data_IF_030717237460
#
_entry.id   IF_030717237460
#
_cell.length_a   1.000
_cell.length_b   1.000
_cell.length_c   1.000
_cell.angle_alpha   90.00
_cell.angle_beta   90.00
_cell.angle_gamma   90.00
#
_symmetry.space_group_name_H-M   'P 1'
#
loop_
_entity.id
_entity.type
_entity.pdbx_description
1 polymer ?
#
# COMPACT_ATOMS: atom_id res chain seq x y z
N UNK A 1 42.39 19.90 -30.64
CA UNK A 1 41.81 19.23 -29.53
C UNK A 1 40.01 19.68 -29.88
N UNK A 2 39.57 19.45 -30.56
CA UNK A 2 38.49 19.65 -30.93
C UNK A 2 37.43 20.18 -29.94
N UNK A 3 36.43 20.54 -29.93
CA UNK A 3 34.89 21.22 -29.20
C UNK A 3 34.03 19.98 -28.88
N UNK A 4 34.07 19.07 -30.05
CA UNK A 4 33.44 17.80 -29.96
C UNK A 4 33.94 16.60 -28.85
N UNK A 5 35.21 17.14 -28.33
CA UNK A 5 35.18 16.06 -26.89
C UNK A 5 34.75 16.86 -25.68
N UNK A 6 34.45 17.95 -25.81
CA UNK A 6 33.70 18.74 -24.46
C UNK A 6 32.27 18.71 -24.40
N UNK A 7 31.64 18.18 -25.73
CA UNK A 7 29.74 18.40 -25.48
C UNK A 7 29.55 16.52 -25.63
N UNK A 8 30.31 15.79 -25.28
CA UNK A 8 30.26 14.41 -25.22
C UNK A 8 29.96 13.87 -23.46
N UNK A 9 30.39 15.35 -22.86
CA UNK A 9 29.48 15.26 -21.34
C UNK A 9 28.67 15.62 -21.10
N UNK A 10 28.34 16.77 -21.84
CA UNK A 10 27.40 17.63 -21.81
C UNK A 10 25.90 16.97 -21.84
N UNK A 11 25.03 16.59 -20.64
CA UNK A 11 24.04 16.57 -20.36
C UNK A 11 23.03 17.53 -20.45
N UNK A 12 22.34 17.13 -22.40
CA UNK A 12 21.30 18.11 -22.38
C UNK A 12 20.66 18.63 -21.20
N UNK A 13 20.29 20.10 -21.00
CA UNK A 13 19.37 20.28 -19.99
C UNK A 13 17.54 19.66 -20.38
N UNK A 14 17.37 18.55 -19.67
CA UNK A 14 15.97 18.14 -19.50
C UNK A 14 15.33 19.23 -18.85
N UNK A 15 14.15 19.51 -20.26
CA UNK A 15 12.64 20.34 -19.89
C UNK A 15 12.17 19.92 -18.54
N UNK A 16 11.54 21.10 -18.19
CA UNK A 16 10.36 21.04 -17.09
C UNK A 16 9.56 19.92 -17.36
N UNK A 17 8.78 19.90 -18.59
CA UNK A 17 7.88 18.98 -18.88
C UNK A 17 8.47 17.41 -18.92
N UNK A 18 9.48 16.93 -18.81
CA UNK A 18 10.32 15.83 -18.95
C UNK A 18 10.75 15.43 -17.69
N UNK A 19 11.21 16.61 -17.31
CA UNK A 19 11.13 15.82 -15.67
C UNK A 19 10.05 15.56 -14.68
N UNK A 20 8.83 16.31 -15.02
CA UNK A 20 7.40 16.06 -14.86
C UNK A 20 7.39 14.26 -15.01
N UNK A 21 7.40 14.33 -16.01
CA UNK A 21 7.05 13.18 -16.80
C UNK A 21 7.60 11.94 -16.11
N UNK A 22 9.02 11.90 -16.16
CA UNK A 22 9.59 10.92 -14.95
C UNK A 22 9.20 10.80 -13.86
N UNK A 23 8.62 11.79 -12.89
CA UNK A 23 8.51 12.30 -11.56
C UNK A 23 7.18 10.87 -11.40
N UNK A 24 6.25 11.68 -12.62
CA UNK A 24 5.13 10.57 -12.65
C UNK A 24 5.24 9.44 -12.81
N UNK A 25 5.68 9.03 -13.88
CA UNK A 25 6.25 7.16 -14.20
C UNK A 25 7.45 6.17 -12.47
N UNK A 26 7.46 7.54 -12.04
CA UNK A 26 8.45 6.76 -10.69
C UNK A 26 7.35 6.84 -9.14
N UNK A 27 6.48 7.88 -9.90
CA UNK A 27 5.28 7.25 -8.40
C UNK A 27 4.27 6.50 -9.03
N UNK A 28 4.05 6.01 -10.17
CA UNK A 28 3.35 5.06 -11.00
C UNK A 28 4.31 3.57 -10.67
N UNK A 29 5.57 3.13 -11.18
CA UNK A 29 5.71 2.24 -11.02
C UNK A 29 7.10 1.73 -9.99
N UNK A 30 7.29 2.50 -9.05
CA UNK A 30 8.29 2.54 -7.95
C UNK A 30 9.98 2.87 -9.18
N UNK A 31 10.69 2.42 -8.45
CA UNK A 31 12.25 2.63 -9.03
C UNK A 31 13.15 1.36 -8.27
N UNK A 32 14.61 1.27 -8.05
CA UNK A 32 15.25 0.40 -7.53
C UNK A 32 15.19 0.41 -6.47
N UNK A 33 15.11 1.61 -5.65
CA UNK A 33 15.09 2.34 -4.42
C UNK A 33 14.25 2.38 -3.53
N UNK A 34 13.06 2.94 -4.20
CA UNK A 34 11.74 3.34 -3.72
C UNK A 34 10.77 2.83 -4.71
N UNK A 35 9.51 2.29 -3.23
CA UNK A 35 8.63 1.85 -3.59
C UNK A 35 7.40 3.06 -4.71
N UNK A 36 6.44 2.02 -5.31
CA UNK A 36 5.24 3.22 -6.06
C UNK A 36 4.43 3.81 -4.86
N UNK A 37 4.38 4.99 -5.40
CA UNK A 37 3.61 6.10 -4.32
C UNK A 37 2.10 5.87 -4.74
N UNK A 38 1.16 6.15 -3.74
CA UNK A 38 0.31 6.48 -3.86
C UNK A 38 -0.41 7.57 -4.04
N UNK A 39 -0.62 8.46 -5.27
CA UNK A 39 -1.01 9.84 -5.27
C UNK A 39 -2.21 10.14 -5.43
N UNK A 40 -3.24 9.08 -5.64
CA UNK A 40 -4.63 9.46 -5.03
C UNK A 40 -5.66 8.18 -4.68
N UNK A 41 -6.36 8.44 -4.27
CA UNK A 41 -7.68 7.33 -3.45
C UNK A 41 -8.25 6.50 -4.99
N UNK A 42 -8.72 7.12 -5.99
CA UNK A 42 -8.72 6.23 -6.76
C UNK A 42 -7.96 4.89 -7.61
N UNK A 43 -6.28 5.36 -7.34
CA UNK A 43 -5.55 4.59 -7.43
C UNK A 43 -5.08 3.30 -6.91
N UNK A 44 -5.98 3.34 -5.34
CA UNK A 44 -5.33 2.41 -4.50
C UNK A 44 -5.31 0.89 -4.58
N UNK A 45 -6.19 0.16 -5.24
CA UNK A 45 -6.14 -1.12 -5.71
C UNK A 45 -5.48 -1.33 -6.68
N UNK A 46 -4.82 -0.41 -7.83
CA UNK A 46 -3.81 -1.12 -8.82
C UNK A 46 -2.56 -0.74 -7.82
N UNK A 47 -2.07 0.36 -7.48
CA UNK A 47 -0.81 1.09 -6.37
C UNK A 47 -0.83 -0.54 -5.74
N UNK A 48 -1.62 -0.68 -4.23
CA UNK A 48 -1.65 -1.85 -3.89
C UNK A 48 -0.72 -3.26 -4.52
N UNK A 49 -1.43 -3.83 -5.27
CA UNK A 49 -0.77 -4.71 -6.24
C UNK A 49 0.45 -4.36 -6.75
N UNK A 50 0.66 -3.11 -7.01
CA UNK A 50 2.74 -2.74 -7.23
C UNK A 50 2.86 -2.28 -6.18
N UNK A 51 2.91 -2.17 -5.27
CA UNK A 51 3.58 -2.29 -3.56
C UNK A 51 3.85 -3.26 -3.36
N UNK A 52 2.79 -3.98 -3.15
CA UNK A 52 3.07 -5.59 -2.31
C UNK A 52 4.10 -6.41 -3.70
N UNK A 53 3.97 -6.51 -4.65
CA UNK A 53 4.95 -7.29 -6.04
C UNK A 53 6.52 -6.41 -5.78
N UNK A 54 6.32 -5.12 -5.24
CA UNK A 54 7.52 -4.49 -5.15
C UNK A 54 8.59 -4.93 -3.93
N UNK A 55 7.80 -4.64 -2.68
CA UNK A 55 8.19 -4.80 -1.41
C UNK A 55 8.92 -6.21 -0.99
N UNK A 56 7.81 -7.18 -1.48
CA UNK A 56 8.03 -8.83 -1.12
C UNK A 56 9.48 -8.96 -1.74
N UNK A 57 10.33 -9.34 -2.97
CA UNK A 57 11.36 -9.61 -3.40
C UNK A 57 12.37 -8.48 -2.86
N UNK A 58 12.09 -7.47 -2.44
CA UNK A 58 13.01 -6.46 -1.99
C UNK A 58 13.44 -6.33 -0.55
N UNK A 59 12.36 -6.95 0.40
CA UNK A 59 12.55 -6.17 1.45
C UNK A 59 11.45 -7.46 2.26
N UNK A 60 11.45 -8.60 1.74
CA UNK A 60 10.50 -9.83 2.46
C UNK A 60 10.70 -9.48 4.09
N UNK A 61 11.45 -9.85 5.01
CA UNK A 61 11.77 -9.30 6.37
C UNK A 61 10.66 -7.99 6.44
N UNK A 62 10.80 -6.98 6.10
CA UNK A 62 10.07 -6.03 6.31
C UNK A 62 8.40 -6.11 6.13
N UNK A 63 8.21 -7.06 4.90
CA UNK A 63 6.78 -7.23 4.57
C UNK A 63 6.27 -8.37 5.58
N UNK A 64 7.31 -9.12 6.33
CA UNK A 64 6.46 -10.30 7.44
C UNK A 64 5.94 -9.42 8.40
N UNK A 65 5.88 -8.26 8.46
CA UNK A 65 5.53 -6.83 9.67
C UNK A 65 4.44 -6.59 9.87
N UNK A 66 3.85 -6.65 8.13
CA UNK A 66 2.57 -6.09 7.98
C UNK A 66 1.61 -7.86 8.32
N UNK A 67 2.34 -8.59 8.08
CA UNK A 67 0.90 -9.87 7.97
C UNK A 67 1.27 -10.25 9.61
N UNK A 68 2.53 -10.11 10.56
CA UNK A 68 2.25 -10.36 11.91
C UNK A 68 3.06 -9.13 12.19
N UNK A 69 2.15 -8.75 13.14
CA UNK A 69 2.22 -7.60 14.22
C UNK A 69 3.68 -7.32 14.68
N UNK A 70 4.46 -6.44 14.79
CA UNK A 70 5.63 -6.54 15.31
C UNK A 70 5.30 -6.03 16.86
N UNK A 71 6.12 -6.62 17.63
CA UNK A 71 5.74 -6.91 19.44
C UNK A 71 7.43 -6.22 19.54
N UNK A 72 7.43 -5.48 20.64
CA UNK A 72 8.69 -5.15 21.27
C UNK A 72 9.27 -6.79 22.27
N UNK A 73 10.42 -6.81 22.21
CA UNK A 73 11.00 -8.20 22.79
C UNK A 73 10.94 -7.40 24.51
N UNK A 74 11.06 -8.42 25.36
CA UNK A 74 10.72 -8.46 26.88
C UNK A 74 11.44 -9.16 27.43
N UNK A 75 12.31 -8.60 28.42
CA UNK A 75 13.05 -9.40 29.64
C UNK A 75 11.92 -10.36 29.97
N UNK A 76 12.56 -11.27 30.63
CA UNK A 76 12.05 -12.57 31.68
C UNK A 76 10.63 -11.61 32.43
N UNK A 77 11.07 -10.44 33.38
CA UNK A 77 9.86 -9.84 33.91
C UNK A 77 9.16 -9.14 33.27
N UNK A 78 9.01 -9.96 31.38
CA UNK A 78 7.77 -8.72 31.35
C UNK A 78 8.21 -7.55 31.02
N UNK A 79 8.98 -6.88 31.38
CA UNK A 79 9.32 -5.62 30.80
C UNK A 79 9.61 -5.51 29.37
N UNK A 80 9.52 -4.55 28.84
CA UNK A 80 10.17 -4.05 27.05
C UNK A 80 11.65 -3.89 27.49
N UNK A 81 12.23 -4.67 26.44
CA UNK A 81 13.87 -4.23 26.37
C UNK A 81 14.38 -3.31 25.43
N UNK A 82 15.53 -2.63 25.99
CA UNK A 82 15.91 -1.42 25.75
C UNK A 82 16.43 -1.70 24.06
N UNK A 83 16.90 -0.93 23.04
CA UNK A 83 17.57 -1.35 22.04
C UNK A 83 19.12 -2.29 22.16
N UNK A 84 19.31 -1.42 23.00
CA UNK A 84 20.87 -1.87 23.62
C UNK A 84 20.87 -3.10 24.21
N UNK A 85 19.64 -4.13 24.31
CA UNK A 85 19.81 -5.22 25.04
C UNK A 85 19.27 -6.08 24.25
N UNK A 86 19.25 -5.91 22.97
CA UNK A 86 18.04 -6.65 21.91
C UNK A 86 19.38 -7.66 21.05
N UNK A 87 19.14 -8.82 21.24
CA UNK A 87 20.40 -9.75 20.32
C UNK A 87 20.12 -9.78 19.04
N UNK A 88 20.76 -9.77 18.10
CA UNK A 88 20.69 -9.71 16.90
C UNK A 88 19.40 -9.62 16.08
N UNK A 89 18.86 -11.20 16.31
CA UNK A 89 17.33 -11.78 15.94
C UNK A 89 16.62 -10.66 16.30
N UNK A 90 16.50 -9.80 17.49
CA UNK A 90 15.41 -8.91 18.28
C UNK A 90 15.95 -7.36 17.28
N UNK A 91 16.83 -7.52 16.62
CA UNK A 91 17.29 -6.21 16.65
C UNK A 91 17.10 -6.29 15.05
N UNK A 92 17.42 -7.38 14.22
CA UNK A 92 17.11 -7.84 12.55
C UNK A 92 15.36 -7.71 12.63
N UNK A 93 14.67 -7.84 13.85
CA UNK A 93 13.26 -7.65 13.57
C UNK A 93 12.68 -6.63 13.61
N UNK A 94 13.35 -5.46 14.70
CA UNK A 94 13.15 -4.00 14.67
C UNK A 94 13.44 -3.37 13.24
N UNK A 95 14.57 -3.47 12.91
CA UNK A 95 15.00 -2.98 11.31
C UNK A 95 13.85 -3.08 10.89
N UNK A 96 13.92 -4.39 10.59
CA UNK A 96 12.82 -4.85 9.35
C UNK A 96 11.04 -3.78 9.31
N UNK A 97 10.92 -3.80 11.30
CA UNK A 97 9.68 -2.97 11.07
C UNK A 97 9.54 -1.41 10.56
N UNK A 98 10.98 -0.88 11.02
CA UNK A 98 11.15 0.24 10.78
C UNK A 98 11.52 0.95 9.68
N UNK A 99 12.10 -0.24 8.89
CA UNK A 99 11.81 -0.68 7.05
C UNK A 99 10.81 -0.26 6.44
N UNK A 100 9.82 -1.02 7.14
CA UNK A 100 8.46 -1.16 6.44
C UNK A 100 7.18 0.09 6.75
N UNK A 101 7.98 0.78 8.03
CA UNK A 101 7.17 1.96 8.24
C UNK A 101 7.44 2.92 7.17
N UNK A 102 9.32 2.92 6.99
CA UNK A 102 9.76 3.86 5.98
C UNK A 102 8.87 3.94 4.39
N UNK A 103 8.90 2.45 4.21
CA UNK A 103 8.29 2.00 2.56
C UNK A 103 7.36 2.54 2.91
N UNK A 104 6.16 2.62 3.81
CA UNK A 104 4.62 2.80 3.80
C UNK A 104 4.69 4.57 3.55
N UNK A 105 5.54 4.97 4.19
CA UNK A 105 5.55 6.50 3.97
C UNK A 105 5.98 7.24 2.91
N UNK A 106 6.96 6.34 2.57
CA UNK A 106 7.20 6.45 1.39
C UNK A 106 6.30 6.49 0.27
N UNK A 107 5.42 5.40 0.31
CA UNK A 107 4.56 4.79 -0.72
C UNK A 107 3.42 5.22 -0.58
N UNK A 108 3.22 6.53 0.52
CA UNK A 108 1.95 6.76 0.71
C UNK A 108 1.92 8.46 0.98
N UNK A 109 1.07 9.16 0.10
CA UNK A 109 1.25 10.59 -0.54
C UNK A 109 0.47 11.22 1.54
N UNK A 110 1.48 12.56 1.50
CA UNK A 110 1.09 12.32 3.00
C UNK A 110 -0.57 13.21 3.58
N UNK A 111 -1.42 13.82 2.34
CA UNK A 111 -2.61 14.06 2.53
C UNK A 111 -3.41 13.00 2.69
N UNK A 112 -3.08 11.53 2.16
CA UNK A 112 -3.60 10.86 2.83
C UNK A 112 -3.10 9.55 3.91
N UNK A 113 -1.76 9.46 4.31
CA UNK A 113 -1.14 8.99 5.41
C UNK A 113 -1.68 10.03 6.63
N UNK A 114 -2.17 11.03 6.80
CA UNK A 114 -2.58 11.47 8.14
C UNK A 114 -4.47 11.41 8.45
N UNK A 115 -4.47 11.07 7.28
CA UNK A 115 -6.10 10.33 7.24
C UNK A 115 -6.43 9.51 7.78
N UNK A 116 -5.35 8.00 7.67
CA UNK A 116 -5.22 6.67 8.73
C UNK A 116 -5.47 6.99 10.07
N UNK A 117 -6.06 6.21 10.58
CA UNK A 117 -6.57 5.82 12.32
C UNK A 117 -5.46 4.52 12.35
N UNK A 118 -4.12 5.40 13.08
CA UNK A 118 -2.84 3.72 13.09
C UNK A 118 -2.27 4.09 14.01
N UNK A 119 -1.95 3.06 15.29
CA UNK A 119 -0.83 2.91 16.35
C UNK A 119 1.03 3.32 16.14
N UNK A 120 1.13 3.67 14.57
CA UNK A 120 2.50 3.49 14.38
C UNK A 120 3.36 2.71 14.38
N UNK A 121 2.74 1.08 14.15
CA UNK A 121 3.00 -0.14 13.78
C UNK A 121 2.64 -0.23 12.07
N UNK A 122 3.68 -0.58 11.69
CA UNK A 122 3.87 -0.83 10.19
C UNK A 122 2.32 -2.13 9.85
N UNK A 123 1.83 -2.58 10.25
CA UNK A 123 0.64 -3.41 10.50
C UNK A 123 -0.38 -2.64 10.38
N UNK A 124 -0.49 -1.61 11.77
CA UNK A 124 -1.77 -0.79 11.91
C UNK A 124 -2.28 0.11 10.66
N UNK A 125 -0.57 0.29 10.38
CA UNK A 125 -0.70 1.34 8.96
C UNK A 125 -1.27 0.62 7.49
N UNK A 126 -0.98 -0.41 7.51
CA UNK A 126 -1.77 -1.21 6.72
C UNK A 126 -3.07 -1.46 6.37
N UNK A 127 -3.01 -2.06 8.03
CA UNK A 127 -4.92 -2.28 8.11
C UNK A 127 -5.44 -1.31 7.49
N UNK A 128 -5.09 -0.24 8.35
CA UNK A 128 -6.03 1.27 8.55
C UNK A 128 -6.16 1.72 6.99
N UNK A 129 -5.09 1.50 5.84
CA UNK A 129 -5.04 1.58 4.52
C UNK A 129 -6.16 0.37 4.02
N UNK A 130 -6.28 -0.39 4.09
CA UNK A 130 -7.34 -2.00 3.39
C UNK A 130 -8.51 -1.05 4.30
N UNK A 131 -8.92 -0.98 5.62
CA UNK A 131 -10.24 -0.68 6.18
C UNK A 131 -10.64 0.74 5.38
N UNK A 132 -9.60 1.62 4.73
CA UNK A 132 -10.08 2.93 4.21
C UNK A 132 -10.79 2.99 2.92
N UNK A 133 -10.14 2.06 2.55
CA UNK A 133 -10.34 1.35 0.74
C UNK A 133 -11.09 0.51 0.22
N UNK A 134 -11.05 -0.81 0.81
CA UNK A 134 -11.93 -1.79 1.20
C UNK A 134 -13.06 -1.83 1.91
N UNK A 135 -12.81 -1.35 3.11
CA UNK A 135 -13.75 -1.16 3.94
C UNK A 135 -13.60 -1.85 5.14
N UNK A 136 -14.24 -2.33 6.04
CA UNK A 136 -14.40 -3.04 7.24
C UNK A 136 -15.06 -4.21 6.70
N UNK A 137 -14.54 -5.48 7.17
CA UNK A 137 -14.86 -6.97 6.94
C UNK A 137 -16.61 -6.98 7.44
N UNK A 138 -17.02 -5.63 8.66
CA UNK A 138 -18.66 -5.35 8.78
C UNK A 138 -19.14 -4.95 7.31
N UNK A 139 -18.49 -4.01 7.02
CA UNK A 139 -19.16 -3.44 5.67
C UNK A 139 -19.43 -4.58 4.48
N UNK A 140 -18.13 -4.92 4.27
CA UNK A 140 -18.24 -5.64 3.23
C UNK A 140 -19.45 -6.19 3.11
N UNK A 141 -19.39 -7.38 4.30
CA UNK A 141 -20.36 -8.37 5.10
C UNK A 141 -21.50 -8.19 4.56
N UNK A 142 -22.36 -6.73 5.43
CA UNK A 142 -23.61 -5.76 5.21
C UNK A 142 -23.66 -5.72 3.64
N UNK A 143 -22.69 -5.28 2.78
CA UNK A 143 -22.85 -4.61 1.66
C UNK A 143 -23.62 -5.90 0.76
N UNK A 144 -22.21 -7.56 0.85
CA UNK A 144 -22.98 -8.17 -0.09
C UNK A 144 -24.08 -8.95 0.77
N UNK A 145 -24.88 -9.02 2.01
CA UNK A 145 -26.04 -9.23 2.00
C UNK A 145 -27.00 -8.44 1.78
N UNK A 146 -26.89 -7.17 1.50
CA UNK A 146 -27.78 -6.21 0.86
C UNK A 146 -27.86 -6.36 -0.71
N UNK A 147 -26.53 -6.53 -1.69
CA UNK A 147 -26.85 -7.29 -2.61
C UNK A 147 -27.71 -8.89 -2.92
N UNK A 148 -27.47 -9.70 -1.68
CA UNK A 148 -27.98 -11.08 -1.60
C UNK A 148 -29.81 -10.55 -1.33
N UNK A 149 -29.86 -9.79 -1.29
CA UNK A 149 -31.56 -9.42 -0.70
C UNK A 149 -32.13 -8.67 -1.43
N UNK A 150 -31.59 -8.19 -2.77
CA UNK A 150 -31.99 -7.34 -3.49
C UNK A 150 -32.25 -8.09 -4.44
N UNK A 151 -31.39 -9.30 -4.84
CA UNK A 151 -30.62 -10.33 -6.07
C UNK A 151 -32.45 -11.21 -6.02
N UNK A 152 -32.81 -12.01 -4.05
CA UNK A 152 -33.69 -12.78 -4.09
C UNK A 152 -35.19 -11.52 -4.33
N UNK A 153 -34.96 -10.42 -3.87
CA UNK A 153 -36.08 -9.50 -4.24
C UNK A 153 -36.32 -9.63 -5.48
N UNK A 154 -35.22 -9.45 -6.65
CA UNK A 154 -35.42 -9.18 -8.20
C UNK A 154 -35.61 -10.69 -8.50
N UNK A 155 -35.33 -11.84 -7.87
CA UNK A 155 -36.08 -13.67 -8.56
C UNK A 155 -36.89 -13.99 -7.72
N UNK A 156 -38.11 -13.29 -6.95
CA UNK A 156 -38.88 -13.50 -5.74
C UNK A 156 -40.17 -13.31 -6.53
N UNK A 157 -40.12 -12.07 -7.59
CA UNK A 157 -41.82 -12.05 -8.24
C UNK A 157 -42.51 -13.40 -9.27
N UNK A 158 -43.18 -13.85 -8.45
CA UNK A 158 -44.12 -15.22 -9.41
C UNK A 158 -44.48 -15.21 -10.46
N UNK A 159 -43.86 -15.58 -11.44
CA UNK A 159 -44.64 -15.27 -13.19
C UNK A 159 -44.03 -14.82 -13.54
N UNK A 160 -42.79 -14.14 -13.50
CA UNK A 160 -41.77 -13.59 -14.33
C UNK A 160 -41.08 -13.79 -15.13
N UNK A 161 -41.13 -14.12 -16.55
CA UNK A 161 -40.32 -14.35 -17.26
C UNK A 161 -38.72 -13.52 -17.74
N UNK A 162 -38.24 -14.23 -18.24
CA UNK A 162 -36.72 -13.55 -18.08
C UNK A 162 -36.53 -12.59 -19.23
N UNK A 163 -37.41 -12.40 -19.93
CA UNK A 163 -38.05 -11.20 -21.21
C UNK A 163 -38.39 -9.85 -20.24
N UNK A 164 -39.30 -10.20 -19.53
CA UNK A 164 -39.83 -9.04 -18.59
C UNK A 164 -39.00 -8.32 -17.40
N UNK A 165 -38.23 -9.36 -17.21
CA UNK A 165 -37.08 -8.83 -16.05
C UNK A 165 -35.72 -7.66 -17.03
N UNK A 166 -35.61 -8.29 -18.11
CA UNK A 166 -34.79 -6.80 -18.95
C UNK A 166 -35.43 -6.04 -19.38
N UNK A 167 -36.60 -6.30 -19.60
CA UNK A 167 -37.50 -4.69 -19.95
C UNK A 167 -37.75 -3.97 -18.99
N UNK A 168 -37.25 -4.40 -17.72
CA UNK A 168 -37.59 -3.50 -16.71
C UNK A 168 -36.38 -2.41 -16.64
N UNK A 169 -35.12 -2.84 -16.89
CA UNK A 169 -33.85 -1.68 -16.51
C UNK A 169 -33.41 -1.85 -18.52
#
# INVERSE_FOLDING_TARGET
MSEDFYNAFATSPTTPTVIAQNMNLENETGTTQKPPKLMSIEEYYGWKDRFENWVEPNHLRSWECILKRYVLPRTELQTEKQISEFNDKEREMYRAEKMMISLLQQAIKEDIFVLLQHDKTSKSIWDALKVKFEGSENMIKSKKALLKKEFVLFSSLPEEDIKKLIERY
#
